data_IF_045723495397
#
_entry.id   IF_045723495397
#
_cell.length_a   1.000
_cell.length_b   1.000
_cell.length_c   1.000
_cell.angle_alpha   90.00
_cell.angle_beta   90.00
_cell.angle_gamma   90.00
#
_symmetry.space_group_name_H-M   'P 1'
#
loop_
_entity.id
_entity.type
_entity.pdbx_description
1 polymer ?
#
# COMPACT_ATOMS: atom_id res chain seq x y z
N UNK A 1 -17.69 -2.26 -1.81
CA UNK A 1 -16.91 -1.58 -2.19
C UNK A 1 -15.70 -0.80 -0.87
N UNK A 2 -14.33 -1.35 -1.40
CA UNK A 2 -13.57 -0.86 -0.05
C UNK A 2 -13.34 -1.78 1.49
N UNK A 3 -14.44 -1.69 2.11
CA UNK A 3 -14.29 -2.33 3.43
C UNK A 3 -15.87 -3.07 3.28
N UNK A 4 -16.36 -3.62 2.68
CA UNK A 4 -17.63 -3.44 2.21
C UNK A 4 -17.19 -5.40 2.29
N UNK A 5 -17.73 -6.05 3.29
CA UNK A 5 -17.95 -7.45 4.27
C UNK A 5 -18.75 -8.10 3.04
N UNK A 6 -19.32 -7.95 2.15
CA UNK A 6 -19.87 -8.40 0.93
C UNK A 6 -19.36 -8.76 0.28
N UNK A 7 -18.07 -7.86 -0.46
CA UNK A 7 -17.25 -8.14 -1.33
C UNK A 7 -15.95 -8.34 -0.84
N UNK A 8 -15.39 -8.27 0.47
CA UNK A 8 -13.76 -8.58 0.56
C UNK A 8 -14.37 -9.34 2.24
N UNK A 9 -13.08 -10.69 2.06
CA UNK A 9 -13.38 -11.43 2.85
C UNK A 9 -12.70 -10.54 4.24
N UNK A 10 -12.47 -10.40 5.60
CA UNK A 10 -11.78 -9.60 6.53
C UNK A 10 -11.56 -8.31 5.79
N UNK A 11 -12.50 -7.30 5.98
CA UNK A 11 -12.41 -6.21 5.02
C UNK A 11 -11.32 -5.11 5.72
N UNK A 12 -11.38 -5.12 7.01
CA UNK A 12 -10.18 -4.71 8.20
C UNK A 12 -8.77 -4.92 8.11
N UNK A 13 -8.51 -6.18 7.81
CA UNK A 13 -7.36 -7.34 7.44
C UNK A 13 -6.47 -6.37 6.99
N UNK A 14 -5.44 -6.17 7.04
CA UNK A 14 -4.08 -5.48 5.73
C UNK A 14 -3.47 -7.49 5.41
N UNK A 15 -4.71 -7.64 4.40
CA UNK A 15 -4.47 -9.31 3.46
C UNK A 15 -3.60 -8.98 2.34
N UNK A 16 -2.69 -8.42 2.20
CA UNK A 16 -2.36 -8.10 0.60
C UNK A 16 -2.26 -9.84 -1.07
N UNK A 17 -2.28 -11.14 -0.26
CA UNK A 17 -2.63 -11.77 -0.66
C UNK A 17 -3.52 -11.85 -1.46
N UNK A 18 -4.68 -11.12 -1.26
CA UNK A 18 -6.08 -10.88 -2.03
C UNK A 18 -6.11 -10.62 -3.69
N UNK A 19 -4.40 -9.66 -3.36
CA UNK A 19 -4.29 -9.20 -5.12
C UNK A 19 -3.42 -10.04 -5.88
N UNK A 20 -2.73 -11.34 -5.12
CA UNK A 20 -2.36 -12.33 -6.05
C UNK A 20 -2.82 -13.19 -6.41
N UNK A 21 -4.29 -13.38 -6.27
CA UNK A 21 -4.82 -14.35 -7.32
C UNK A 21 -4.88 -14.14 -9.13
N UNK A 22 -4.96 -14.70 -9.53
CA UNK A 22 -4.85 -14.79 -11.06
C UNK A 22 -3.33 -14.25 -11.77
N UNK A 23 -2.37 -14.59 -11.33
CA UNK A 23 -0.89 -14.37 -11.42
C UNK A 23 -0.67 -12.85 -11.08
N UNK A 24 -1.43 -12.36 -9.99
CA UNK A 24 -1.11 -10.78 -9.72
C UNK A 24 -1.56 -9.78 -10.32
N UNK A 25 -2.85 -9.87 -11.50
CA UNK A 25 -3.37 -9.42 -12.60
C UNK A 25 -4.72 -8.67 -11.22
N UNK A 26 -4.53 -7.94 -10.23
CA UNK A 26 -6.22 -7.50 -10.01
C UNK A 26 -6.87 -5.85 -10.89
N UNK A 27 -7.79 -6.23 -10.79
CA UNK A 27 -8.31 -5.04 -12.11
C UNK A 27 -8.66 -4.09 -11.40
N UNK A 28 -7.51 -2.61 -10.67
CA UNK A 28 -7.34 -1.72 -9.90
C UNK A 28 -8.04 -0.32 -10.95
N UNK A 29 -8.95 -0.90 -12.19
CA UNK A 29 -9.57 0.30 -12.99
C UNK A 29 -11.02 0.21 -12.93
N UNK A 30 -11.39 -1.27 -12.08
CA UNK A 30 -12.73 -1.32 -12.05
C UNK A 30 -13.89 -1.51 -13.86
N UNK A 31 -12.89 -1.97 -14.50
CA UNK A 31 -13.54 -2.00 -16.24
C UNK A 31 -14.46 -3.49 -16.11
N UNK A 32 -13.64 -4.65 -15.15
CA UNK A 32 -14.27 -6.13 -15.32
C UNK A 32 -15.37 -5.95 -14.02
N UNK A 33 -15.57 -5.30 -13.07
CA UNK A 33 -16.65 -4.90 -12.17
C UNK A 33 -15.44 -4.20 -10.57
N UNK A 34 -16.80 -3.20 -10.51
CA UNK A 34 -16.13 -2.59 -9.32
C UNK A 34 -15.92 -2.80 -7.83
N UNK A 35 -15.19 -3.86 -7.33
CA UNK A 35 -14.61 -4.18 -6.27
C UNK A 35 -14.22 -2.93 -5.24
N UNK A 36 -13.06 -1.86 -5.71
CA UNK A 36 -12.58 -0.84 -5.33
C UNK A 36 -12.45 0.22 -5.86
N UNK A 37 -12.24 1.65 -5.91
CA UNK A 37 -11.90 2.58 -6.50
C UNK A 37 -10.83 3.87 -6.19
N UNK A 38 -9.39 2.85 -5.91
CA UNK A 38 -8.49 3.63 -5.15
C UNK A 38 -7.99 5.07 -6.21
N UNK A 39 -8.37 5.06 -7.27
CA UNK A 39 -8.00 6.19 -8.11
C UNK A 39 -9.31 6.80 -8.52
N UNK A 40 -11.00 6.67 -8.08
CA UNK A 40 -12.19 6.53 -9.20
C UNK A 40 -11.92 4.98 -10.39
N UNK A 41 -13.43 5.85 -11.15
CA UNK A 41 -13.83 5.11 -12.20
C UNK A 41 -14.48 5.58 -13.12
N UNK A 42 -14.09 5.02 -14.55
CA UNK A 42 -14.93 5.67 -15.93
C UNK A 42 -14.04 6.99 -16.73
N UNK A 43 -14.90 8.08 -16.79
CA UNK A 43 -14.29 9.09 -17.77
C UNK A 43 -13.87 10.19 -16.23
N UNK A 44 -13.95 10.29 -15.59
CA UNK A 44 -12.93 10.92 -14.26
C UNK A 44 -12.15 10.54 -13.42
N UNK A 45 -11.56 9.33 -13.75
CA UNK A 45 -10.61 8.43 -13.14
C UNK A 45 -9.48 8.96 -12.71
N UNK A 46 -8.53 8.77 -12.01
CA UNK A 46 -7.14 9.77 -12.06
C UNK A 46 -6.49 9.65 -13.39
N UNK A 47 -5.91 10.42 -14.19
CA UNK A 47 -5.40 10.51 -15.11
C UNK A 47 -3.66 9.79 -14.99
N UNK A 48 -3.43 9.61 -13.68
CA UNK A 48 -2.21 9.35 -13.95
C UNK A 48 -2.28 8.13 -12.33
N UNK A 49 -2.94 7.28 -12.45
CA UNK A 49 -2.77 6.47 -11.76
C UNK A 49 -2.00 5.32 -12.13
N UNK A 50 -1.26 5.13 -13.34
CA UNK A 50 0.01 4.46 -13.85
C UNK A 50 1.42 4.78 -13.64
N UNK A 51 1.10 6.11 -12.91
CA UNK A 51 2.46 6.89 -13.25
C UNK A 51 2.79 7.01 -11.38
N UNK A 52 1.42 6.93 -10.44
CA UNK A 52 1.04 6.45 -9.29
C UNK A 52 1.54 5.07 -9.36
N UNK A 53 0.95 4.38 -9.72
CA UNK A 53 1.67 3.07 -9.35
C UNK A 53 3.32 2.49 -9.76
N UNK A 54 3.55 3.06 -11.03
CA UNK A 54 5.05 3.14 -11.64
C UNK A 54 6.29 3.58 -10.16
N UNK A 55 5.59 4.83 -9.39
CA UNK A 55 6.68 5.32 -8.42
C UNK A 55 6.21 4.45 -7.16
N UNK A 56 4.87 3.93 -6.73
CA UNK A 56 4.89 3.30 -5.92
C UNK A 56 5.84 1.64 -5.92
N UNK A 57 5.13 1.12 -6.37
CA UNK A 57 6.16 -0.44 -6.99
C UNK A 57 7.83 0.17 -6.98
N UNK A 58 8.59 1.32 -7.73
CA UNK A 58 9.61 2.01 -8.05
C UNK A 58 10.82 1.75 -5.97
N UNK A 59 9.69 2.97 -5.57
CA UNK A 59 9.55 4.02 -4.42
C UNK A 59 9.65 1.97 -3.12
N UNK A 60 8.91 1.25 -2.86
CA UNK A 60 8.55 0.22 -2.02
C UNK A 60 9.76 -0.52 -2.23
N UNK A 61 9.95 -1.13 -3.91
CA UNK A 61 10.96 -2.41 -4.03
C UNK A 61 12.15 -1.92 -3.50
N UNK A 62 13.03 -0.49 -3.60
CA UNK A 62 13.74 -0.08 -2.83
C UNK A 62 13.69 -0.05 -1.68
N UNK A 63 12.80 0.38 -1.16
CA UNK A 63 12.58 0.56 0.05
C UNK A 63 12.87 -0.81 1.10
N UNK A 64 11.90 -1.82 0.66
CA UNK A 64 12.59 -3.42 1.47
C UNK A 64 13.90 -4.00 0.60
N UNK A 65 14.35 -3.57 -0.96
CA UNK A 65 15.72 -4.03 -0.89
C UNK A 65 17.07 -3.86 -0.35
N UNK A 66 16.77 -2.26 -0.12
CA UNK A 66 17.96 -1.56 0.63
C UNK A 66 17.83 -2.46 2.38
N UNK A 67 16.47 -1.48 2.87
CA UNK A 67 17.09 -1.55 4.26
C UNK A 67 15.56 -2.32 5.19
N UNK A 68 16.69 -2.83 6.98
CA UNK A 68 15.32 -3.35 7.27
C UNK A 68 14.71 -2.29 8.02
N UNK A 69 13.09 -2.61 8.59
CA UNK A 69 12.69 -1.74 9.06
C UNK A 69 12.17 -2.33 10.41
N UNK A 70 12.12 -1.54 11.82
CA UNK A 70 11.86 -1.62 13.32
C UNK A 70 11.21 -1.06 13.37
N UNK A 71 10.12 -0.97 14.35
CA UNK A 71 9.80 0.61 15.38
C UNK A 71 10.94 0.45 16.24
N UNK A 72 10.95 1.99 16.60
CA UNK A 72 11.60 2.22 18.01
C UNK A 72 11.47 1.42 19.10
N UNK A 73 12.33 1.60 19.71
CA UNK A 73 12.14 0.95 21.31
C UNK A 73 11.12 1.36 22.24
N UNK A 74 10.22 0.12 22.39
CA UNK A 74 8.96 0.35 23.27
C UNK A 74 8.24 0.86 22.68
N UNK A 75 7.97 1.17 21.30
CA UNK A 75 6.81 1.68 20.88
C UNK A 75 6.42 0.90 19.71
N UNK A 76 4.61 0.98 19.72
CA UNK A 76 4.29 -0.10 18.62
C UNK A 76 3.76 1.33 17.10
N UNK A 77 3.91 0.35 16.28
CA UNK A 77 3.26 1.47 14.95
C UNK A 77 1.77 1.71 15.21
N UNK A 78 1.68 2.59 15.59
CA UNK A 78 0.29 3.39 15.25
C UNK A 78 -0.46 3.86 14.24
N UNK A 79 -1.75 3.20 13.96
CA UNK A 79 -2.02 3.35 12.47
C UNK A 79 -3.27 3.50 12.34
N UNK A 80 -3.53 4.32 13.48
CA UNK A 80 -4.93 5.58 13.36
C UNK A 80 -4.67 6.55 12.84
N UNK A 81 -6.38 6.98 12.09
CA UNK A 81 -6.44 7.95 10.72
C UNK A 81 -6.88 8.59 11.08
N UNK A 82 -6.09 9.90 10.50
CA UNK A 82 -7.12 11.13 10.25
C UNK A 82 -7.53 11.89 9.19
N UNK A 83 -8.43 12.09 8.89
CA UNK A 83 -9.08 12.78 7.22
C UNK A 83 -8.40 14.31 7.62
N UNK A 84 -7.88 14.49 6.41
CA UNK A 84 -7.19 15.92 5.47
C UNK A 84 -7.82 16.17 4.52
N UNK A 85 -6.46 16.77 3.40
CA UNK A 85 -6.87 16.57 2.13
C UNK A 85 -7.38 14.79 1.61
N UNK A 86 -6.25 14.25 2.07
CA UNK A 86 -6.75 12.80 2.12
C UNK A 86 -6.64 12.22 3.30
N UNK A 87 -6.54 11.05 3.25
CA UNK A 87 -6.51 9.98 4.94
C UNK A 87 -4.75 9.76 4.92
N UNK A 88 -4.29 10.21 6.35
CA UNK A 88 -3.36 10.36 6.63
C UNK A 88 -3.04 9.78 7.60
N UNK A 89 -1.71 9.53 8.32
CA UNK A 89 -1.81 8.62 9.83
C UNK A 89 -1.60 10.24 10.91
N UNK A 90 -2.39 9.68 12.25
CA UNK A 90 -3.06 10.51 13.17
C UNK A 90 -1.17 11.61 13.45
N UNK A 91 -0.76 10.25 14.06
CA UNK A 91 0.81 10.16 14.64
C UNK A 91 1.46 10.11 13.58
N UNK A 92 2.59 10.60 12.83
CA UNK A 92 3.77 10.85 12.28
C UNK A 92 4.41 9.31 12.58
N UNK A 93 4.34 8.34 11.28
CA UNK A 93 5.24 6.92 11.09
C UNK A 93 6.48 7.14 11.78
N UNK A 94 6.85 6.67 13.37
CA UNK A 94 8.90 6.30 13.33
C UNK A 94 8.98 5.05 13.11
N UNK A 95 10.23 5.00 12.77
CA UNK A 95 11.07 3.53 12.31
C UNK A 95 12.34 3.63 12.11
N UNK A 96 12.98 2.68 12.99
CA UNK A 96 14.64 2.66 12.68
C UNK A 96 14.61 1.62 11.58
N UNK A 97 15.91 2.68 10.90
CA UNK A 97 16.04 1.91 9.47
C UNK A 97 17.28 1.25 9.62
N UNK A 98 17.84 0.20 8.80
CA UNK A 98 18.92 -0.57 8.86
C UNK A 98 19.79 -0.60 8.00
N UNK A 99 20.78 -0.33 7.19
CA UNK A 99 20.89 -1.44 5.64
C UNK A 99 20.61 -2.89 5.92
N UNK A 100 20.12 -3.11 4.62
CA UNK A 100 20.15 -4.92 4.54
C UNK A 100 21.22 -5.25 4.41
N UNK A 101 22.07 -4.60 3.46
CA UNK A 101 23.52 -5.34 3.57
C UNK A 101 24.38 -5.44 4.30
N UNK A 102 24.88 -7.12 4.28
CA UNK A 102 25.80 -6.75 5.30
C UNK A 102 27.12 -6.71 3.92
N UNK A 103 28.15 -5.63 4.01
CA UNK A 103 29.65 -5.47 3.16
C UNK A 103 29.40 -6.44 2.23
N UNK A 104 28.79 -5.79 0.74
CA UNK A 104 29.04 -6.17 -0.51
C UNK A 104 30.50 -6.68 -0.85
N UNK A 105 31.77 -7.62 -0.30
CA UNK A 105 32.82 -7.23 -0.73
C UNK A 105 33.17 -7.49 -1.93
N UNK A 106 33.23 -6.19 -2.86
CA UNK A 106 33.63 -6.98 -3.91
C UNK A 106 35.18 -6.68 -3.62
#
# INVERSE_FOLDING_TARGET
>A
MGLDPKVWEDPMEFKPERFLVNNGVFDITGRKGIKMMPFGAGKRMCPAYTLGLLHLEYSVANLIWYFNWTPPDGHDVDLTEKAEFTIVMMNPLQAKISARTDKITT
#
